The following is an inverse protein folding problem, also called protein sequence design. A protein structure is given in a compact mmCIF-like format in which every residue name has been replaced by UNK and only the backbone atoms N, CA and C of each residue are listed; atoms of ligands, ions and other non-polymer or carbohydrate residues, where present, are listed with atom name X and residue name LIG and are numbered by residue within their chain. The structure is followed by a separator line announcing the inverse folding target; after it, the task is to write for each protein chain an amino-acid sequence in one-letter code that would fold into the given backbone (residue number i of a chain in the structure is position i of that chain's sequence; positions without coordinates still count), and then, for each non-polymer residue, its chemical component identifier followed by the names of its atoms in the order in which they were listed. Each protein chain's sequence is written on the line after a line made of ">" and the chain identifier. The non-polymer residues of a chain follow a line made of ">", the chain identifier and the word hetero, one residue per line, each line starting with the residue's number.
data_IF_684939988632
#
_entry.id   IF_684939988632
#
_cell.length_a   1.000
_cell.length_b   1.000
_cell.length_c   1.000
_cell.angle_alpha   90.00
_cell.angle_beta   90.00
_cell.angle_gamma   90.00
#
_symmetry.space_group_name_H-M   'P 1'
#
loop_
_entity.id
_entity.type
_entity.pdbx_description
1 polymer ?
#
# COMPACT_ATOMS: atom_id res chain seq x y z
N UNK A 1 -45.28 -11.65 -0.86
CA UNK A 1 -43.76 -11.06 -1.70
C UNK A 1 -42.98 -12.56 -1.79
N UNK A 2 -43.38 -12.98 -2.90
CA UNK A 2 -43.35 -13.78 -3.72
C UNK A 2 -41.34 -14.19 -3.57
N UNK A 3 -40.94 -15.01 -3.37
CA UNK A 3 -39.49 -15.44 -2.77
C UNK A 3 -39.29 -16.58 -4.06
N UNK A 4 -39.01 -16.36 -5.28
CA UNK A 4 -38.25 -17.70 -6.39
C UNK A 4 -37.54 -18.48 -5.89
N UNK A 5 -38.19 -20.03 -6.03
CA UNK A 5 -36.85 -20.39 -5.14
C UNK A 5 -35.78 -20.80 -6.17
N UNK A 6 -34.28 -21.08 -5.63
CA UNK A 6 -33.37 -21.66 -6.05
C UNK A 6 -33.79 -23.04 -6.89
N UNK A 7 -33.01 -23.60 -8.10
CA UNK A 7 -33.06 -24.54 -8.10
C UNK A 7 -32.30 -25.45 -7.45
N UNK A 8 -33.54 -27.09 -7.12
CA UNK A 8 -32.55 -28.29 -6.78
C UNK A 8 -31.14 -28.64 -7.30
N UNK A 9 -30.68 -29.26 -6.53
CA UNK A 9 -29.46 -30.39 -7.16
C UNK A 9 -30.02 -31.41 -7.78
N UNK A 10 -30.12 -31.70 -8.76
CA UNK A 10 -30.15 -32.88 -9.22
C UNK A 10 -31.36 -32.68 -10.52
N UNK A 11 -31.85 -31.59 -10.88
CA UNK A 11 -31.94 -31.05 -11.82
C UNK A 11 -30.94 -30.87 -13.17
N UNK A 12 -30.58 -32.20 -14.09
CA UNK A 12 -30.00 -31.58 -15.05
C UNK A 12 -29.90 -30.30 -15.57
N UNK A 13 -29.42 -29.37 -15.90
CA UNK A 13 -28.76 -27.84 -16.56
C UNK A 13 -28.93 -28.92 -18.59
N UNK A 14 -29.98 -28.88 -18.79
CA UNK A 14 -29.99 -29.30 -20.35
C UNK A 14 -29.52 -28.30 -21.11
N UNK A 15 -27.99 -28.50 -21.60
CA UNK A 15 -27.03 -27.35 -22.02
C UNK A 15 -28.06 -26.75 -23.21
N UNK A 16 -28.95 -24.88 -22.29
CA UNK A 16 -28.92 -24.10 -23.07
C UNK A 16 -28.37 -24.00 -23.96
N UNK A 17 -29.16 -23.90 -25.35
CA UNK A 17 -28.11 -23.51 -26.66
C UNK A 17 -27.77 -21.89 -26.37
N UNK A 18 -26.66 -21.78 -25.77
CA UNK A 18 -26.20 -20.38 -26.26
C UNK A 18 -25.83 -20.07 -27.65
N UNK A 19 -26.92 -20.02 -28.30
CA UNK A 19 -26.46 -20.00 -29.28
C UNK A 19 -25.72 -18.83 -29.44
N UNK A 20 -24.65 -19.28 -30.49
CA UNK A 20 -23.49 -18.62 -30.74
C UNK A 20 -24.08 -17.06 -31.82
N UNK A 21 -24.86 -16.18 -31.39
CA UNK A 21 -25.09 -15.77 -32.31
C UNK A 21 -25.35 -13.65 -31.65
N UNK A 22 -23.98 -14.13 -30.82
CA UNK A 22 -23.20 -12.45 -30.60
C UNK A 22 -22.28 -12.29 -32.17
N UNK A 23 -22.43 -11.14 -32.65
CA UNK A 23 -21.46 -10.78 -33.71
C UNK A 23 -19.73 -10.48 -33.05
N UNK A 24 -19.18 -11.66 -33.70
CA UNK A 24 -17.80 -11.95 -33.36
C UNK A 24 -17.08 -10.20 -32.85
N UNK A 25 -16.96 -10.14 -31.61
CA UNK A 25 -16.08 -9.16 -31.60
C UNK A 25 -14.96 -9.15 -31.72
N UNK A 26 -14.32 -8.14 -32.33
CA UNK A 26 -13.16 -7.93 -33.49
C UNK A 26 -11.89 -8.48 -32.59
N UNK A 27 -12.11 -7.76 -30.97
CA UNK A 27 -10.85 -8.22 -29.97
C UNK A 27 -10.99 -9.17 -29.07
N UNK A 28 -12.45 -9.27 -28.43
CA UNK A 28 -12.40 -9.74 -27.33
C UNK A 28 -12.13 -11.55 -27.23
N UNK A 29 -11.35 -12.46 -26.64
CA UNK A 29 -10.83 -13.83 -26.84
C UNK A 29 -9.40 -13.83 -27.46
N UNK A 30 -9.14 -12.66 -28.16
CA UNK A 30 -8.30 -12.70 -29.38
C UNK A 30 -6.90 -11.88 -28.81
N UNK A 31 -5.53 -12.68 -28.93
CA UNK A 31 -4.35 -12.44 -28.61
C UNK A 31 -3.58 -10.91 -29.29
N UNK A 32 -4.32 -9.77 -29.22
CA UNK A 32 -4.35 -8.44 -29.28
C UNK A 32 -2.87 -8.13 -28.85
N UNK A 33 -1.67 -7.10 -29.59
CA UNK A 33 -0.64 -6.51 -29.02
C UNK A 33 -1.19 -5.67 -28.57
N UNK A 34 -0.85 -5.42 -27.13
CA UNK A 34 -0.62 -4.50 -25.98
C UNK A 34 -0.19 -3.01 -26.61
N UNK A 35 -0.80 -2.11 -26.47
CA UNK A 35 -1.16 -0.77 -26.65
C UNK A 35 0.61 -0.08 -26.25
N UNK A 36 0.70 -0.47 -25.17
CA UNK A 36 1.80 0.10 -24.40
C UNK A 36 3.38 -0.85 -24.43
N UNK A 37 2.96 -1.81 -25.39
CA UNK A 37 4.23 -3.23 -25.75
C UNK A 37 5.29 -2.56 -26.70
N UNK A 38 4.92 -1.81 -27.19
CA UNK A 38 6.16 -1.24 -28.94
C UNK A 38 7.60 -0.36 -27.69
N UNK A 39 6.68 0.13 -26.68
CA UNK A 39 7.50 1.40 -25.89
C UNK A 39 8.06 0.62 -25.04
N UNK A 40 7.45 -0.37 -24.40
CA UNK A 40 8.32 -0.97 -23.24
C UNK A 40 9.74 -1.89 -23.66
N UNK A 41 9.47 -2.53 -25.00
CA UNK A 41 10.41 -3.53 -25.20
C UNK A 41 11.64 -2.57 -26.22
N UNK A 42 11.16 -1.38 -26.88
CA UNK A 42 12.68 -0.72 -27.09
C UNK A 42 12.77 0.38 -26.33
N UNK A 43 12.70 0.38 -25.04
CA UNK A 43 12.69 1.38 -24.10
C UNK A 43 12.66 2.81 -23.86
N UNK A 44 11.75 3.23 -25.04
CA UNK A 44 11.17 4.59 -24.98
C UNK A 44 10.30 4.66 -24.27
N UNK A 45 9.18 3.62 -23.10
CA UNK A 45 8.49 4.13 -22.32
C UNK A 45 9.03 4.96 -21.73
N UNK A 46 8.79 5.83 -20.84
CA UNK A 46 9.76 6.52 -19.56
C UNK A 46 9.09 6.84 -18.17
N UNK A 47 9.48 5.83 -17.37
CA UNK A 47 8.81 5.97 -15.90
C UNK A 47 9.29 7.13 -15.42
N UNK A 48 9.23 6.91 -13.85
CA UNK A 48 8.74 8.15 -13.43
C UNK A 48 10.78 8.79 -12.99
N UNK A 49 11.29 7.92 -12.59
CA UNK A 49 12.74 8.59 -12.43
C UNK A 49 13.53 8.87 -14.08
N UNK A 50 13.06 8.69 -15.41
CA UNK A 50 13.36 8.65 -16.60
C UNK A 50 12.75 10.28 -16.40
N UNK A 51 12.16 10.97 -15.61
CA UNK A 51 11.10 12.71 -15.58
C UNK A 51 12.05 13.93 -14.93
N UNK A 52 12.21 14.73 -16.13
CA UNK A 52 12.91 15.89 -15.18
C UNK A 52 12.30 16.87 -15.24
N UNK A 53 12.19 18.25 -14.68
CA UNK A 53 11.75 19.22 -14.69
C UNK A 53 12.18 20.61 -14.72
N UNK A 54 12.42 21.43 -15.29
CA UNK A 54 13.40 22.92 -14.48
C UNK A 54 12.85 23.16 -13.42
N UNK A 55 13.82 23.45 -12.45
CA UNK A 55 13.72 23.81 -10.89
C UNK A 55 13.41 22.46 -10.23
N UNK A 56 13.57 21.32 -10.41
CA UNK A 56 13.18 20.02 -9.33
C UNK A 56 14.30 19.77 -9.01
N UNK A 57 13.61 19.46 -7.20
CA UNK A 57 14.58 19.24 -6.29
C UNK A 57 14.19 17.30 -6.38
N UNK A 58 15.52 17.07 -5.44
CA UNK A 58 15.25 15.55 -5.07
C UNK A 58 15.01 15.84 -3.30
N UNK A 59 13.56 14.83 -3.87
CA UNK A 59 13.30 14.35 -2.36
C UNK A 59 13.99 13.23 -1.86
N UNK A 60 14.41 13.44 -0.30
CA UNK A 60 14.88 12.25 0.91
C UNK A 60 13.81 11.67 1.95
N UNK A 61 13.57 11.26 2.17
CA UNK A 61 12.70 10.85 3.59
C UNK A 61 13.58 10.47 4.41
N UNK A 62 13.59 10.99 5.59
CA UNK A 62 14.24 10.69 6.54
C UNK A 62 13.37 9.46 7.29
N UNK A 63 13.42 8.52 7.93
CA UNK A 63 12.60 7.09 8.64
C UNK A 63 13.60 7.48 10.06
N UNK A 64 12.36 6.21 10.37
CA UNK A 64 12.65 5.81 12.16
C UNK A 64 13.53 4.68 11.98
N UNK A 65 14.53 4.50 13.10
CA UNK A 65 15.43 3.48 13.34
C UNK A 65 14.74 2.58 14.40
N UNK A 66 13.50 3.37 14.78
CA UNK A 66 12.74 1.80 15.87
C UNK A 66 11.56 1.79 15.43
N UNK A 67 11.24 0.79 15.48
CA UNK A 67 10.01 0.11 15.52
C UNK A 67 8.60 0.79 16.38
N UNK A 68 8.87 1.05 17.72
CA UNK A 68 7.97 1.21 18.17
C UNK A 68 8.89 2.73 19.36
N UNK A 69 8.09 3.82 19.77
CA UNK A 69 8.28 4.81 20.63
C UNK A 69 7.85 6.16 20.68
N UNK A 70 8.78 7.12 21.46
CA UNK A 70 8.32 8.24 21.13
C UNK A 70 9.60 9.24 20.45
N UNK A 71 9.43 10.31 19.79
CA UNK A 71 10.01 11.17 19.03
C UNK A 71 10.61 11.95 19.34
N UNK A 72 11.59 12.09 20.13
CA UNK A 72 12.33 13.57 20.69
C UNK A 72 12.86 14.74 20.50
N UNK A 73 14.03 14.25 19.75
CA UNK A 73 14.43 15.55 18.67
C UNK A 73 14.72 14.95 17.10
N UNK A 74 15.03 15.55 16.51
CA UNK A 74 15.82 15.33 15.24
C UNK A 74 16.73 16.55 15.37
N UNK A 75 17.94 16.18 14.55
CA UNK A 75 19.39 17.19 14.23
C UNK A 75 19.58 16.57 12.98
N UNK A 76 19.88 17.95 12.05
CA UNK A 76 20.29 17.86 11.03
C UNK A 76 21.46 18.83 10.85
N UNK A 77 22.43 17.83 10.66
CA UNK A 77 24.36 18.38 11.01
C UNK A 77 24.37 18.69 9.38
N UNK A 78 25.53 19.92 9.08
CA UNK A 78 26.00 20.50 8.52
C UNK A 78 24.93 20.94 6.77
N UNK A 79 23.86 21.56 7.41
CA UNK A 79 23.09 21.67 6.38
C UNK A 79 23.62 22.59 5.11
N UNK A 80 23.86 21.70 3.81
CA UNK A 80 24.14 22.62 2.81
C UNK A 80 23.33 23.69 2.08
N UNK A 81 23.87 24.65 1.81
CA UNK A 81 23.19 25.76 0.92
C UNK A 81 22.23 25.47 0.24
N UNK A 82 20.99 25.99 0.29
CA UNK A 82 19.75 25.50 -0.35
C UNK A 82 19.00 24.33 0.13
N UNK A 83 18.89 23.72 1.41
CA UNK A 83 18.66 22.07 1.56
C UNK A 83 17.07 22.72 2.21
N UNK A 84 16.06 22.16 1.71
CA UNK A 84 14.91 22.27 2.08
C UNK A 84 14.72 21.41 3.11
N UNK A 85 14.19 21.36 4.48
CA UNK A 85 13.56 20.94 5.64
C UNK A 85 11.82 20.96 6.06
N UNK A 86 11.27 19.93 5.84
CA UNK A 86 9.64 19.83 5.22
C UNK A 86 9.49 18.64 7.32
N UNK A 87 8.81 19.50 7.91
CA UNK A 87 8.56 18.33 9.21
C UNK A 87 6.74 18.03 9.24
N UNK A 88 6.60 17.25 10.28
CA UNK A 88 4.66 17.27 10.40
C UNK A 88 4.13 19.13 10.74
N UNK A 89 5.04 19.81 10.90
CA UNK A 89 4.33 21.45 11.08
C UNK A 89 4.07 21.76 10.18
N UNK A 90 4.50 21.81 9.20
CA UNK A 90 4.96 22.16 7.27
C UNK A 90 4.16 21.89 6.95
N UNK A 91 3.19 20.65 7.54
CA UNK A 91 1.47 20.41 6.79
C UNK A 91 0.21 21.29 6.74
N UNK A 92 -0.52 21.91 5.86
CA UNK A 92 -1.09 22.82 6.01
C UNK A 92 -2.82 22.69 6.64
N UNK A 93 -2.85 21.16 6.72
CA UNK A 93 -4.06 20.39 6.72
C UNK A 93 -4.11 19.74 7.74
N UNK A 94 -4.53 18.73 8.18
CA UNK A 94 -4.56 17.40 9.37
C UNK A 94 -3.11 16.39 7.98
N UNK A 95 -2.88 15.92 9.22
CA UNK A 95 -1.15 15.26 9.21
C UNK A 95 -1.66 13.92 9.37
N UNK A 96 -2.39 13.63 8.13
CA UNK A 96 -2.83 12.42 8.34
C UNK A 96 -3.43 11.83 6.86
N UNK A 97 -2.65 10.28 6.85
CA UNK A 97 -3.02 9.67 5.19
C UNK A 97 -4.48 9.16 5.47
N UNK A 98 -5.68 9.88 4.90
CA UNK A 98 -6.90 9.24 5.07
C UNK A 98 -6.97 7.95 3.98
N UNK A 99 -7.10 6.80 4.50
CA UNK A 99 -7.30 5.45 3.60
C UNK A 99 -8.84 4.68 4.15
N UNK A 100 -8.47 3.70 5.56
CA UNK A 100 -9.47 3.01 5.95
C UNK A 100 -10.13 3.21 7.07
N UNK A 101 -9.06 4.14 8.33
CA UNK A 101 -9.01 4.26 9.47
C UNK A 101 -8.00 6.02 9.73
N UNK A 102 -8.72 6.55 10.52
CA UNK A 102 -7.53 8.08 10.51
C UNK A 102 -6.29 7.64 11.45
N UNK A 103 -5.90 7.11 11.15
CA UNK A 103 -4.65 6.20 12.16
C UNK A 103 -3.32 6.61 12.21
N UNK A 104 -3.17 6.83 10.41
CA UNK A 104 -1.65 6.93 10.04
C UNK A 104 -0.98 8.18 9.61
N UNK A 105 -0.42 9.05 10.30
CA UNK A 105 0.29 10.08 10.01
C UNK A 105 1.04 10.26 8.75
N UNK A 106 0.71 11.67 8.10
CA UNK A 106 2.04 11.63 7.05
C UNK A 106 3.51 11.57 7.36
N UNK A 107 3.71 12.08 8.42
CA UNK A 107 4.74 12.35 9.26
C UNK A 107 4.66 11.94 10.69
N UNK A 108 5.80 11.98 11.46
CA UNK A 108 5.70 11.28 12.89
C UNK A 108 5.85 12.99 13.46
N UNK A 109 4.76 12.65 14.34
CA UNK A 109 4.35 14.34 15.23
C UNK A 109 5.13 13.86 17.02
N UNK A 110 4.94 12.70 17.42
CA UNK A 110 5.56 12.42 19.00
C UNK A 110 5.79 11.14 18.94
N UNK A 111 4.87 9.92 18.62
CA UNK A 111 4.78 8.59 18.46
C UNK A 111 5.81 7.82 17.04
N UNK A 112 6.18 7.08 16.64
CA UNK A 112 6.59 6.13 16.17
C UNK A 112 6.40 4.93 16.35
N UNK A 113 5.03 4.64 15.68
CA UNK A 113 4.18 3.01 15.54
C UNK A 113 4.70 2.14 15.16
N UNK A 114 5.94 2.35 13.79
CA UNK A 114 6.07 0.86 12.85
C UNK A 114 7.56 1.48 12.37
N UNK A 115 8.22 0.12 12.14
CA UNK A 115 9.56 0.37 11.66
C UNK A 115 9.78 1.39 10.48
N UNK A 116 11.21 2.18 10.04
CA UNK A 116 11.03 3.11 8.85
C UNK A 116 9.90 4.14 8.90
N UNK A 117 9.05 4.62 9.86
CA UNK A 117 8.60 5.05 9.86
C UNK A 117 8.55 6.93 9.36
N UNK A 118 8.24 7.77 8.71
CA UNK A 118 8.45 8.57 8.28
C UNK A 118 8.64 9.67 8.82
N UNK A 119 9.81 10.50 9.61
CA UNK A 119 9.78 11.80 10.17
C UNK A 119 9.50 12.92 9.70
N UNK A 120 10.60 13.35 8.67
CA UNK A 120 10.96 14.58 8.43
C UNK A 120 11.87 14.43 6.75
N UNK A 121 10.97 15.43 5.69
CA UNK A 121 11.67 15.55 4.22
C UNK A 121 12.57 16.36 4.51
N UNK A 122 13.52 15.67 3.43
CA UNK A 122 14.77 16.87 3.16
C UNK A 122 14.51 17.07 1.21
N UNK A 123 14.59 18.10 1.04
CA UNK A 123 14.74 18.36 -0.53
C UNK A 123 15.91 19.39 -1.00
N UNK A 124 16.32 18.88 -1.72
CA UNK A 124 17.91 19.72 -2.52
C UNK A 124 17.99 19.49 -4.13
N UNK A 125 18.98 20.18 -4.55
CA UNK A 125 18.87 20.57 -6.24
C UNK A 125 20.12 19.44 -6.90
N UNK A 126 21.07 19.09 -5.48
CA UNK A 126 22.13 18.10 -5.55
C UNK A 126 21.54 16.67 -4.79
N UNK A 127 21.77 15.92 -5.76
CA UNK A 127 21.28 14.53 -5.22
C UNK A 127 22.15 14.16 -4.33
N UNK A 128 23.60 14.44 -4.51
CA UNK A 128 24.56 14.18 -3.79
C UNK A 128 24.91 14.52 -2.20
N UNK A 129 24.88 15.84 -2.68
CA UNK A 129 24.49 16.65 -1.34
C UNK A 129 23.38 16.47 -0.35
N UNK A 130 22.34 16.00 -1.01
CA UNK A 130 21.09 15.27 -0.10
C UNK A 130 21.48 14.24 0.20
N UNK A 131 21.96 12.85 -0.30
CA UNK A 131 22.58 11.57 0.24
C UNK A 131 23.34 11.91 1.03
N UNK A 132 24.51 12.98 1.53
CA UNK A 132 25.20 13.15 2.07
C UNK A 132 24.93 13.96 3.88
N UNK A 133 23.86 14.29 3.61
CA UNK A 133 23.22 15.27 4.35
C UNK A 133 22.80 14.35 5.85
N UNK A 134 24.03 14.56 6.71
CA UNK A 134 23.36 13.63 8.38
C UNK A 134 22.06 13.88 9.11
N UNK A 135 21.37 13.35 8.99
CA UNK A 135 20.27 13.28 10.62
C UNK A 135 20.56 12.51 11.71
N UNK A 136 20.35 12.97 12.49
CA UNK A 136 20.72 12.47 14.03
C UNK A 136 19.42 12.66 14.46
N UNK A 137 18.51 11.59 15.35
CA UNK A 137 17.46 11.06 15.71
C UNK A 137 16.88 10.55 17.39
N UNK A 138 16.69 11.03 18.38
CA UNK A 138 16.95 11.30 19.26
C UNK A 138 15.24 10.71 19.75
N UNK A 139 15.71 9.10 20.53
CA UNK A 139 14.54 8.66 21.27
C UNK A 139 13.87 8.02 22.59
N UNK A 140 13.01 8.09 22.95
CA UNK A 140 12.50 7.00 23.77
C UNK A 140 12.03 5.85 22.98
N UNK A 141 12.64 4.73 23.07
CA UNK A 141 12.51 3.60 22.67
C UNK A 141 11.16 2.76 23.45
N UNK A 142 10.59 2.33 22.80
CA UNK A 142 9.35 1.28 23.51
C UNK A 142 9.63 -0.14 23.32
N UNK A 143 9.18 -1.13 23.67
CA UNK A 143 9.05 -2.74 23.11
C UNK A 143 8.26 -2.59 22.12
N UNK A 144 8.65 -3.22 20.93
CA UNK A 144 7.49 -3.27 20.04
C UNK A 144 6.65 -4.53 20.07
N UNK A 145 5.29 -4.74 19.60
CA UNK A 145 4.60 -5.74 19.55
C UNK A 145 4.68 -6.38 17.95
N UNK A 146 5.49 -7.30 17.65
CA UNK A 146 5.60 -7.91 16.71
C UNK A 146 5.42 -9.44 16.12
N UNK A 147 4.27 -9.93 16.73
CA UNK A 147 4.00 -10.86 16.77
C UNK A 147 2.15 -10.90 17.21
N UNK A 148 1.33 -10.73 16.11
CA UNK A 148 0.40 -10.02 16.24
C UNK A 148 -0.82 -11.24 16.43
N UNK A 149 -0.61 -12.72 17.05
CA UNK A 149 -0.77 -13.44 17.88
C UNK A 149 -0.87 -13.55 19.68
N UNK A 150 -0.23 -12.44 19.24
CA UNK A 150 0.09 -11.89 21.27
C UNK A 150 -0.98 -10.18 21.76
N UNK A 151 -0.87 -10.19 20.40
CA UNK A 151 -1.87 -8.66 20.41
C UNK A 151 -3.29 -9.01 21.40
N UNK A 152 -3.27 -7.86 22.17
CA UNK A 152 -5.02 -7.67 23.07
C UNK A 152 -5.66 -6.95 21.76
N UNK A 153 -4.91 -6.16 21.08
CA UNK A 153 -5.64 -5.20 20.28
C UNK A 153 -6.37 -6.07 18.95
N UNK A 154 -7.62 -6.49 19.33
CA UNK A 154 -8.46 -6.26 17.62
C UNK A 154 -8.54 -5.48 16.43
N UNK A 155 -8.04 -5.43 15.47
CA UNK A 155 -8.08 -4.05 14.13
C UNK A 155 -9.76 -4.21 13.83
N UNK A 156 -9.85 -5.62 13.39
CA UNK A 156 -11.42 -5.82 13.28
C UNK A 156 -11.62 -7.35 12.90
N UNK A 157 -13.11 -7.28 13.17
CA UNK A 157 -13.82 -8.91 13.57
C UNK A 157 -14.64 -9.11 12.17
N UNK A 158 -15.00 -9.83 11.36
CA UNK A 158 -15.90 -10.17 10.26
C UNK A 158 -16.34 -11.59 10.72
N UNK A 159 -17.37 -11.71 10.88
CA UNK A 159 -17.99 -12.90 10.60
C UNK A 159 -18.79 -13.10 9.36
N UNK A 160 -19.15 -14.34 8.98
CA UNK A 160 -19.54 -14.84 7.85
C UNK A 160 -20.91 -15.74 8.41
N UNK A 161 -21.40 -15.95 8.16
CA UNK A 161 -22.65 -16.98 8.57
C UNK A 161 -23.43 -17.71 7.38
N UNK A 162 -24.11 -19.22 7.36
CA UNK A 162 -24.70 -19.41 6.29
C UNK A 162 -24.89 -20.69 6.75
N UNK A 163 -26.49 -21.26 6.46
CA UNK A 163 -27.18 -21.57 7.08
C UNK A 163 -27.13 -22.74 8.45
N UNK A 164 -27.24 -23.65 8.65
CA UNK A 164 -26.90 -24.39 9.66
C UNK A 164 -25.66 -25.35 10.42
N UNK A 165 -24.64 -24.61 10.76
CA UNK A 165 -23.34 -25.22 11.01
C UNK A 165 -23.51 -26.86 11.69
N UNK A 166 -24.53 -26.53 13.06
CA UNK A 166 -24.93 -27.65 14.03
C UNK A 166 -25.39 -28.92 13.43
N UNK A 167 -26.44 -28.50 12.72
CA UNK A 167 -27.18 -29.73 11.54
C UNK A 167 -25.86 -29.92 10.46
N UNK A 168 -24.75 -29.59 9.67
CA UNK A 168 -23.83 -29.87 8.89
C UNK A 168 -23.08 -30.88 10.15
N UNK A 169 -21.97 -30.27 10.75
CA UNK A 169 -21.24 -31.27 11.42
C UNK A 169 -21.70 -32.33 11.97
N UNK A 170 -22.80 -32.92 12.33
CA UNK A 170 -23.83 -33.93 12.79
C UNK A 170 -23.99 -34.61 11.97
N UNK A 171 -24.33 -34.36 10.24
CA UNK A 171 -24.63 -35.01 9.27
C UNK A 171 -23.51 -35.92 8.35
N UNK A 172 -22.27 -35.09 8.85
CA UNK A 172 -20.63 -35.17 8.15
C UNK A 172 -20.12 -36.65 8.39
N UNK A 173 -19.69 -37.47 7.20
CA UNK A 173 -19.23 -38.73 7.26
C UNK A 173 -17.74 -38.71 7.87
N UNK A 174 -16.98 -37.02 7.20
CA UNK A 174 -15.87 -37.00 7.60
C UNK A 174 -15.39 -35.41 7.83
N UNK A 175 -14.77 -35.29 9.27
CA UNK A 175 -14.57 -33.75 9.24
C UNK A 175 -13.05 -33.68 9.06
N UNK A 176 -12.77 -32.93 8.83
CA UNK A 176 -11.16 -32.37 8.21
C UNK A 176 -10.87 -31.10 9.32
N UNK A 177 -10.10 -30.50 10.26
CA UNK A 177 -9.94 -29.57 11.04
C UNK A 177 -7.91 -29.26 10.56
N UNK A 178 -7.79 -28.24 10.72
CA UNK A 178 -5.90 -27.68 10.55
C UNK A 178 -6.43 -25.97 10.58
N UNK A 179 -4.91 -25.82 11.24
CA UNK A 179 -4.38 -24.88 11.18
C UNK A 179 -3.67 -24.32 10.41
N UNK A 180 -3.52 -23.01 9.52
CA UNK A 180 -3.07 -22.54 8.71
C UNK A 180 -2.19 -21.06 9.26
N UNK A 181 -0.94 -20.94 8.78
CA UNK A 181 -0.23 -19.76 9.01
C UNK A 181 0.39 -18.94 7.47
N UNK A 182 0.22 -17.93 7.10
CA UNK A 182 1.10 -17.57 5.93
C UNK A 182 2.01 -16.47 6.53
N UNK A 183 3.01 -15.99 5.96
CA UNK A 183 4.14 -15.05 6.52
C UNK A 183 3.56 -13.75 5.72
N UNK A 184 4.43 -12.65 6.09
CA UNK A 184 4.66 -11.57 5.09
C UNK A 184 4.95 -11.63 3.53
N UNK A 185 4.59 -10.74 2.77
CA UNK A 185 4.97 -10.89 1.20
C UNK A 185 5.40 -9.87 0.90
N UNK A 186 6.38 -9.18 0.41
CA UNK A 186 6.97 -8.17 -0.55
C UNK A 186 6.54 -8.11 -2.07
N UNK A 187 5.94 -7.38 -2.60
CA UNK A 187 5.19 -7.48 -3.76
C UNK A 187 6.73 -7.50 -4.74
N UNK A 188 7.97 -6.90 -4.70
CA UNK A 188 8.90 -6.86 -5.01
C UNK A 188 9.10 -6.54 -6.50
N UNK A 189 8.38 -5.63 -6.65
CA UNK A 189 8.33 -4.66 -8.30
C UNK A 189 9.83 -4.53 -8.46
N UNK A 190 10.01 -4.33 -9.90
CA UNK A 190 11.75 -3.63 -10.32
C UNK A 190 11.37 -2.63 -10.59
N UNK A 191 10.58 -1.94 -10.72
CA UNK A 191 10.80 -0.18 -10.53
C UNK A 191 10.15 0.15 -9.03
N UNK A 192 11.31 0.70 -8.16
CA UNK A 192 10.84 1.23 -6.86
C UNK A 192 9.39 2.20 -7.15
N UNK A 193 9.22 2.37 -5.89
CA UNK A 193 8.38 3.63 -5.96
C UNK A 193 8.43 4.78 -6.07
N UNK A 194 8.36 5.77 -6.90
CA UNK A 194 8.36 7.02 -7.42
C UNK A 194 7.17 7.67 -6.98
N UNK A 195 7.80 9.28 -6.69
CA UNK A 195 6.66 10.39 -7.35
C UNK A 195 7.42 11.69 -7.67
N UNK A 196 6.90 12.45 -8.67
CA UNK A 196 6.84 13.54 -9.06
C UNK A 196 5.60 14.30 -8.76
N UNK A 197 5.75 15.60 -7.83
CA UNK A 197 4.70 16.92 -7.86
C UNK A 197 5.10 17.99 -8.65
N UNK A 198 3.98 18.41 -9.00
CA UNK A 198 4.55 19.62 -10.26
C UNK A 198 3.38 20.38 -9.57
N UNK A 199 3.87 21.97 -9.11
CA UNK A 199 2.86 22.68 -8.47
C UNK A 199 2.15 23.36 -9.58
N UNK A 200 0.69 23.26 -9.80
CA UNK A 200 0.12 23.97 -11.00
C UNK A 200 0.01 25.29 -11.02
N UNK A 201 -0.21 26.48 -11.37
CA UNK A 201 -0.50 27.79 -11.66
C UNK A 201 -0.84 28.05 -10.49
N UNK A 202 -1.95 27.77 -9.57
CA UNK A 202 -2.67 27.96 -8.53
C UNK A 202 -1.93 28.01 -7.45
N UNK A 203 -0.88 27.11 -7.19
CA UNK A 203 -0.04 26.56 -5.97
C UNK A 203 -0.76 25.56 -5.66
#
# INVERSE_FOLDING_TARGET
>A
MSRSPWPRAGQGLEPGAWGRQGKAMRAVGRNVPRRDGLDKVTGAARYVDDLRYPGMLYGRTVRSSIARGRLRSVTIAERPPGLIVVDHRDIPGRNLVALISDDQPCLVEHEVRHAAEPIVLLAHEDREALGATRVEIEYEAEEPLLDPARSTTVFKSIGITKGDLEAGFQAADVVVEGEYRVGHQEHAYIEPNGVIAVPGDGG
#
